data_IF_270207325105
#
_entry.id   IF_270207325105
#
_cell.length_a   1.000
_cell.length_b   1.000
_cell.length_c   1.000
_cell.angle_alpha   90.00
_cell.angle_beta   90.00
_cell.angle_gamma   90.00
#
_symmetry.space_group_name_H-M   'P 1'
#
loop_
_entity.id
_entity.type
_entity.pdbx_description
1 polymer ?
#
# COMPACT_ATOMS: atom_id res chain seq x y z
N UNK A 1 9.62 18.40 5.09
CA UNK A 1 10.09 17.19 5.26
C UNK A 1 9.75 16.44 3.98
N UNK A 2 10.61 15.65 3.41
CA UNK A 2 10.42 15.16 1.96
C UNK A 2 9.31 13.89 1.98
N UNK A 3 8.53 13.59 1.15
CA UNK A 3 7.60 12.13 1.08
C UNK A 3 8.49 10.68 0.85
N UNK A 4 9.65 11.44 0.10
CA UNK A 4 10.26 9.97 0.51
C UNK A 4 11.15 9.28 1.35
N UNK A 5 11.46 7.82 1.47
CA UNK A 5 11.77 7.43 2.42
C UNK A 5 11.04 6.50 3.35
N UNK A 6 11.49 5.76 4.19
CA UNK A 6 10.25 4.72 4.64
C UNK A 6 9.40 5.27 6.04
N UNK A 7 8.39 4.35 5.36
CA UNK A 7 7.14 4.71 6.28
C UNK A 7 6.65 3.22 6.65
N UNK A 8 6.19 3.63 8.40
CA UNK A 8 5.72 2.40 8.92
C UNK A 8 4.39 2.55 9.48
N UNK A 9 3.62 1.90 9.19
CA UNK A 9 2.37 1.85 9.69
C UNK A 9 1.72 1.45 11.48
N UNK A 10 0.94 0.94 11.68
CA UNK A 10 0.56 0.71 13.32
C UNK A 10 0.45 -0.87 13.19
N UNK A 11 0.83 -1.22 11.93
CA UNK A 11 0.61 -2.45 12.12
C UNK A 11 2.28 -3.67 11.58
N UNK A 12 2.56 -2.21 11.54
CA UNK A 12 4.93 -2.89 11.30
C UNK A 12 4.53 -2.78 9.90
N UNK A 13 3.69 -2.74 8.38
CA UNK A 13 3.95 -2.99 7.37
C UNK A 13 4.46 -1.75 6.88
N UNK A 14 5.48 -1.66 5.88
CA UNK A 14 6.51 -0.80 5.62
C UNK A 14 6.13 -0.07 3.80
N UNK A 15 5.94 1.05 3.79
CA UNK A 15 5.80 1.34 2.44
C UNK A 15 7.07 2.64 2.66
N UNK A 16 7.83 2.11 1.31
CA UNK A 16 9.06 2.76 0.73
C UNK A 16 8.77 3.79 -0.33
N UNK A 17 9.24 5.10 -0.40
CA UNK A 17 8.87 5.60 -0.85
C UNK A 17 10.13 6.46 -1.57
N UNK A 18 10.27 6.21 -3.05
CA UNK A 18 11.81 6.84 -3.61
C UNK A 18 11.37 7.96 -3.82
N UNK A 19 12.18 8.51 -4.96
CA UNK A 19 12.52 10.41 -5.32
C UNK A 19 11.14 10.44 -5.95
N UNK A 20 10.62 12.00 -5.66
CA UNK A 20 9.15 12.39 -6.05
C UNK A 20 9.40 13.13 -7.83
N UNK A 21 9.13 13.21 -8.88
CA UNK A 21 9.12 13.39 -9.91
C UNK A 21 8.05 14.37 -10.65
N UNK A 22 7.93 15.42 -10.59
CA UNK A 22 7.08 16.08 -11.24
C UNK A 22 5.18 15.52 -10.77
N UNK A 23 5.56 15.48 -8.96
CA UNK A 23 4.07 15.09 -8.10
C UNK A 23 4.00 13.14 -8.46
N UNK A 24 4.82 12.64 -9.19
CA UNK A 24 4.74 11.15 -9.25
C UNK A 24 5.94 10.17 -8.26
N UNK A 25 5.59 9.26 -7.53
CA UNK A 25 6.29 8.42 -7.08
C UNK A 25 6.67 6.88 -7.69
N UNK A 26 7.84 6.22 -7.15
CA UNK A 26 7.38 4.69 -7.02
C UNK A 26 8.62 4.41 -5.88
N UNK A 27 7.65 2.81 -5.80
CA UNK A 27 8.25 2.53 -4.32
C UNK A 27 7.83 1.22 -3.57
N UNK A 28 8.10 0.34 -2.94
CA UNK A 28 7.89 -0.60 -2.26
C UNK A 28 6.89 -0.98 -1.03
N UNK A 29 5.87 -2.01 -1.20
CA UNK A 29 5.62 -1.71 0.29
C UNK A 29 5.50 -3.37 0.55
N UNK A 30 6.26 -3.73 2.09
CA UNK A 30 6.08 -4.80 2.51
C UNK A 30 5.23 -4.94 3.68
N UNK A 31 4.56 -5.98 3.30
CA UNK A 31 3.43 -6.28 4.63
C UNK A 31 3.17 -7.11 5.73
N UNK A 32 2.88 -6.61 6.95
CA UNK A 32 3.07 -7.51 7.75
C UNK A 32 1.99 -8.40 7.83
N UNK A 33 0.84 -7.78 7.41
CA UNK A 33 -0.12 -8.86 7.85
C UNK A 33 -1.08 -9.16 6.13
N UNK A 34 -1.83 -10.16 6.82
CA UNK A 34 -2.81 -10.43 5.40
C UNK A 34 -1.95 -11.51 4.36
N UNK A 35 -1.86 -12.25 3.23
CA UNK A 35 -1.79 -13.06 2.58
C UNK A 35 -0.34 -12.82 1.49
N UNK A 36 -0.18 -11.33 1.96
CA UNK A 36 1.29 -10.21 1.43
C UNK A 36 2.60 -10.61 2.51
N UNK A 37 1.84 -11.38 3.67
CA UNK A 37 2.86 -11.77 4.53
C UNK A 37 4.26 -12.08 4.05
N UNK A 38 5.47 -12.14 3.35
CA UNK A 38 6.30 -13.30 2.76
C UNK A 38 7.51 -12.36 3.04
N UNK A 39 7.76 -11.15 3.69
CA UNK A 39 9.06 -10.59 3.74
C UNK A 39 9.52 -10.19 2.14
N UNK A 40 8.41 -9.94 1.53
CA UNK A 40 8.55 -9.61 -0.24
C UNK A 40 8.20 -8.05 -0.46
N UNK A 41 8.76 -7.36 -0.78
CA UNK A 41 8.26 -5.89 -1.31
C UNK A 41 7.40 -5.88 -2.10
N UNK A 42 5.87 -5.58 -2.62
CA UNK A 42 5.64 -5.65 -4.00
C UNK A 42 5.60 -4.09 -4.07
N UNK A 43 5.48 -3.70 -5.62
CA UNK A 43 5.62 -2.23 -6.15
C UNK A 43 4.44 -1.72 -5.98
N UNK A 44 4.97 -0.55 -5.39
CA UNK A 44 4.09 0.84 -5.38
C UNK A 44 4.23 1.91 -6.57
N UNK A 45 3.09 2.64 -7.40
CA UNK A 45 2.91 3.75 -7.79
C UNK A 45 2.22 4.65 -7.19
N UNK A 46 2.52 6.05 -7.42
CA UNK A 46 1.59 7.16 -6.48
C UNK A 46 2.06 8.40 -6.71
N UNK A 47 1.28 9.01 -6.86
CA UNK A 47 1.18 10.50 -6.93
C UNK A 47 1.03 11.38 -5.79
N UNK A 48 1.39 12.69 -5.24
CA UNK A 48 1.41 14.04 -4.65
C UNK A 48 1.57 15.02 -4.98
N UNK A 49 -0.06 16.04 -4.80
CA UNK A 49 -0.12 17.05 -4.40
C UNK A 49 -0.40 17.97 -3.51
N UNK A 50 0.78 18.80 -3.24
CA UNK A 50 0.86 19.79 -2.02
C UNK A 50 0.94 18.71 -0.80
N UNK A 51 0.03 18.33 0.24
CA UNK A 51 -0.16 17.77 0.89
C UNK A 51 -1.25 16.24 1.10
N UNK A 52 -1.78 16.08 -0.15
CA UNK A 52 -2.77 15.27 -0.68
C UNK A 52 -1.84 13.97 -1.11
N UNK A 53 -2.02 12.87 -1.02
CA UNK A 53 -1.42 11.90 -2.24
C UNK A 53 -1.90 10.58 -2.41
N UNK A 54 -1.93 9.87 -3.35
CA UNK A 54 -2.42 8.22 -3.01
C UNK A 54 -1.45 7.37 -3.94
N UNK A 55 -1.71 6.18 -4.00
CA UNK A 55 -0.80 5.19 -4.61
C UNK A 55 -1.27 4.02 -4.20
N UNK A 56 -1.27 2.82 -5.33
CA UNK A 56 -1.32 1.72 -5.10
C UNK A 56 -0.31 0.83 -4.85
N UNK A 57 -0.32 -0.41 -4.33
CA UNK A 57 -0.31 -1.43 -4.27
C UNK A 57 -0.36 -2.65 -4.95
N UNK A 58 0.76 -3.31 -5.91
CA UNK A 58 -0.20 -4.37 -6.40
C UNK A 58 0.44 -5.59 -6.09
N UNK A 59 -0.22 -6.53 -5.66
CA UNK A 59 0.23 -7.60 -4.72
C UNK A 59 0.82 -8.58 -5.91
N UNK A 60 1.07 -8.35 -6.93
CA UNK A 60 1.83 -9.35 -7.46
C UNK A 60 3.35 -9.23 -7.74
N UNK A 61 3.99 -10.00 -7.77
CA UNK A 61 5.50 -9.98 -7.85
C UNK A 61 6.20 -11.23 -9.01
N UNK A 62 7.65 -11.17 -9.21
CA UNK A 62 7.95 -11.84 -10.11
C UNK A 62 7.67 -13.61 -9.31
N UNK A 63 6.92 -13.95 -8.53
CA UNK A 63 7.14 -14.97 -8.25
C UNK A 63 5.74 -15.62 -7.54
N UNK A 64 4.99 -14.50 -7.38
CA UNK A 64 3.61 -14.94 -6.89
C UNK A 64 2.54 -13.48 -7.06
N UNK A 65 1.24 -13.84 -8.06
CA UNK A 65 0.29 -13.36 -7.96
C UNK A 65 -0.98 -13.31 -6.51
N UNK A 66 -1.30 -12.32 -6.45
CA UNK A 66 -2.07 -12.38 -4.96
C UNK A 66 -3.48 -12.13 -5.43
N UNK A 67 -3.61 -12.27 -6.82
CA UNK A 67 -5.07 -10.97 -7.61
C UNK A 67 -5.73 -10.19 -6.21
N UNK A 68 -4.45 -9.31 -6.15
CA UNK A 68 -5.66 -8.42 -5.19
C UNK A 68 -4.53 -7.07 -5.60
N UNK A 69 -5.38 -5.99 -5.32
CA UNK A 69 -4.70 -4.04 -5.17
C UNK A 69 -5.19 -3.72 -4.30
N UNK A 70 -4.53 -3.34 -3.36
CA UNK A 70 -4.67 -2.09 -2.33
C UNK A 70 -4.41 -0.63 -3.33
N UNK A 71 -5.51 -0.10 -2.48
CA UNK A 71 -5.47 1.53 -2.82
C UNK A 71 -5.42 2.54 -1.92
N UNK A 72 -4.24 3.73 -1.42
CA UNK A 72 -4.50 4.14 -0.58
C UNK A 72 -4.76 5.59 -0.80
N UNK A 73 -5.63 6.43 -0.40
CA UNK A 73 -5.39 7.71 -0.41
C UNK A 73 -5.48 8.71 0.59
N UNK A 74 -4.88 9.63 1.03
CA UNK A 74 -4.14 10.15 2.34
C UNK A 74 -3.70 11.74 2.36
N UNK A 75 -3.14 12.15 3.33
CA UNK A 75 -2.67 13.13 4.02
C UNK A 75 -1.28 13.07 4.73
N UNK A 76 -0.57 14.20 4.15
CA UNK A 76 0.84 13.97 5.07
C UNK A 76 0.62 15.03 5.65
N UNK A 77 0.36 15.23 7.99
CA UNK A 77 0.03 16.31 7.92
C UNK A 77 0.73 16.21 9.59
N UNK A 78 1.87 16.90 10.26
CA UNK A 78 2.51 17.03 10.78
C UNK A 78 3.41 15.54 11.06
N UNK A 79 3.60 15.40 10.11
CA UNK A 79 5.29 14.19 9.72
C UNK A 79 4.37 13.00 10.17
N UNK A 80 3.13 12.42 9.56
CA UNK A 80 2.23 11.57 9.94
C UNK A 80 1.46 11.43 8.43
N UNK A 81 1.79 10.63 7.63
CA UNK A 81 0.92 10.04 6.36
C UNK A 81 -0.43 9.42 6.97
N UNK A 82 -1.59 9.84 7.29
CA UNK A 82 -3.29 9.51 7.24
C UNK A 82 -3.27 9.01 5.96
N UNK A 83 -4.19 8.22 5.97
CA UNK A 83 -4.75 7.45 4.92
C UNK A 83 -5.94 6.53 5.16
N UNK A 84 -7.12 6.27 4.00
CA UNK A 84 -7.83 5.19 3.95
C UNK A 84 -7.30 4.69 3.02
N UNK A 85 -7.68 3.18 2.76
CA UNK A 85 -7.52 2.07 1.63
C UNK A 85 -8.72 1.47 1.37
N UNK A 86 -8.80 0.91 -0.11
CA UNK A 86 -9.25 0.15 -0.41
C UNK A 86 -8.90 -1.22 -1.06
N UNK A 87 -8.67 -2.84 -0.06
CA UNK A 87 -8.46 -3.74 -0.97
C UNK A 87 -9.63 -4.52 -1.82
N UNK A 88 -8.92 -4.95 -3.62
CA UNK A 88 -9.62 -5.83 -4.10
C UNK A 88 -8.95 -6.33 -4.05
N UNK A 89 -9.75 -7.74 -3.86
CA UNK A 89 -9.47 -8.93 -3.91
C UNK A 89 -10.44 -9.94 -5.30
N UNK A 90 -9.67 -10.99 -6.06
CA UNK A 90 -10.64 -11.33 -6.76
C UNK A 90 -10.69 -12.75 -5.85
N UNK A 91 -10.10 -13.09 -4.45
CA UNK A 91 -10.16 -14.43 -4.29
C UNK A 91 -10.53 -14.63 -2.40
N UNK A 92 -11.54 -15.02 -1.92
CA UNK A 92 -11.80 -15.29 -0.56
C UNK A 92 -10.78 -15.86 0.26
N UNK A 93 -10.05 -16.78 -0.27
CA UNK A 93 -9.46 -17.67 0.66
C UNK A 93 -7.75 -17.39 -0.06
N UNK A 94 -6.54 -18.27 0.67
CA UNK A 94 -5.60 -18.27 0.29
C UNK A 94 -4.87 -19.06 -0.52
N UNK A 95 -5.59 -19.94 -0.95
CA UNK A 95 -5.62 -20.83 -2.29
C UNK A 95 -6.07 -20.69 -3.45
N UNK A 96 -6.86 -19.90 -3.00
CA UNK A 96 -7.30 -19.21 -4.34
C UNK A 96 -8.49 -20.31 -5.21
N UNK A 97 -9.24 -20.87 -4.30
CA UNK A 97 -10.39 -21.56 -5.24
C UNK A 97 -12.32 -20.85 -4.87
N UNK A 98 -11.75 -19.84 -4.34
CA UNK A 98 -13.45 -19.44 -3.96
C UNK A 98 -13.57 -17.65 -4.58
N UNK A 99 -13.49 -17.92 -5.82
CA UNK A 99 -13.56 -16.28 -6.02
C UNK A 99 -14.83 -15.39 -5.31
N UNK A 100 -14.32 -14.00 -5.41
CA UNK A 100 -15.23 -12.96 -4.63
C UNK A 100 -16.72 -12.61 -5.57
N UNK A 101 -17.30 -12.65 -5.06
CA UNK A 101 -19.01 -11.91 -6.01
C UNK A 101 -18.24 -10.25 -6.47
N UNK A 102 -18.26 -9.76 -7.49
CA UNK A 102 -17.92 -8.21 -7.50
C UNK A 102 -18.54 -7.32 -6.51
N UNK A 103 -19.67 -7.92 -5.85
CA UNK A 103 -19.91 -6.85 -5.09
C UNK A 103 -19.21 -7.02 -4.00
N UNK A 104 -18.72 -7.85 -3.39
CA UNK A 104 -17.91 -8.38 -1.93
C UNK A 104 -16.63 -8.40 -2.20
N UNK A 105 -15.79 -7.79 -3.69
CA UNK A 105 -14.83 -7.65 -4.02
C UNK A 105 -13.83 -6.73 -3.11
N UNK A 106 -14.40 -6.12 -2.09
CA UNK A 106 -13.65 -4.41 -1.88
C UNK A 106 -13.64 -4.71 -0.20
N UNK A 107 -12.46 -4.37 0.36
CA UNK A 107 -12.08 -3.94 2.01
C UNK A 107 -11.60 -2.74 1.80
N UNK A 108 -12.23 -1.89 3.16
CA UNK A 108 -12.13 -0.64 3.46
C UNK A 108 -11.60 -0.50 4.77
N UNK A 109 -10.10 0.01 4.75
CA UNK A 109 -9.79 0.58 6.32
C UNK A 109 -8.81 1.66 6.34
N UNK A 110 -8.56 1.78 7.24
CA UNK A 110 -7.55 3.16 7.46
C UNK A 110 -6.12 2.80 8.04
N UNK A 111 -4.80 3.42 7.25
CA UNK A 111 -3.42 3.34 8.03
C UNK A 111 -2.93 4.77 8.50
N UNK A 112 -2.39 4.65 9.42
CA UNK A 112 -1.60 5.96 10.05
C UNK A 112 0.27 5.54 9.81
N UNK A 113 0.82 6.22 8.81
CA UNK A 113 2.74 5.83 8.72
C UNK A 113 3.63 6.80 9.34
N UNK A 114 4.11 6.39 9.66
CA UNK A 114 5.14 7.56 10.60
C UNK A 114 6.46 7.25 9.93
N UNK A 115 7.13 7.97 9.73
CA UNK A 115 8.25 7.81 8.83
C UNK A 115 9.81 6.95 9.89
N UNK A 116 9.87 6.06 9.54
CA UNK A 116 11.01 5.66 9.95
C UNK A 116 12.35 6.39 10.49
N UNK A 117 13.14 6.45 11.83
CA UNK A 117 14.75 6.43 11.82
C UNK A 117 15.12 6.04 11.07
N UNK A 118 15.93 6.85 10.05
CA UNK A 118 16.84 6.20 9.46
C UNK A 118 18.32 6.01 10.77
#
# INVERSE_FOLDING_TARGET
>A
MGLSGEWENQNGSVLRIGPVENGAFQGTFLSTKGRAVRNRGYPVRGTVNGELLAFAVDFADDVDNLHSISNFTGRLHDGVLHTVWVLAREFEDAERTKPTQPWNTFIVNADRFVKRAG
#
